data_IF_461846211640
#
_entry.id   IF_461846211640
#
_cell.length_a   1.000
_cell.length_b   1.000
_cell.length_c   1.000
_cell.angle_alpha   90.00
_cell.angle_beta   90.00
_cell.angle_gamma   90.00
#
_symmetry.space_group_name_H-M   'P 1'
#
loop_
_entity.id
_entity.type
_entity.pdbx_description
1 polymer ?
#
# COMPACT_ATOMS: atom_id res chain seq x y z
N UNK A 1 -18.30 13.59 -25.09
CA UNK A 1 -18.78 12.14 -25.57
C UNK A 1 -19.22 11.62 -25.87
N UNK A 2 -20.77 11.68 -24.80
CA UNK A 2 -22.02 11.28 -25.51
C UNK A 2 -22.50 11.56 -26.75
N UNK A 3 -22.05 12.77 -27.57
CA UNK A 3 -22.19 13.31 -28.51
C UNK A 3 -21.47 12.91 -30.00
N UNK A 4 -21.02 11.75 -29.19
CA UNK A 4 -19.74 10.89 -30.66
C UNK A 4 -20.56 9.13 -30.19
N UNK A 5 -20.91 9.19 -29.27
CA UNK A 5 -21.22 7.24 -28.85
C UNK A 5 -22.32 7.11 -29.19
N UNK A 6 -22.89 7.79 -29.82
CA UNK A 6 -24.85 7.54 -29.75
C UNK A 6 -25.08 7.23 -28.08
N UNK A 7 -26.46 7.42 -28.39
CA UNK A 7 -27.51 7.74 -27.30
C UNK A 7 -27.75 6.32 -26.78
N UNK A 8 -27.30 5.27 -26.82
CA UNK A 8 -27.75 4.18 -26.40
C UNK A 8 -26.37 3.06 -25.58
N UNK A 9 -25.17 4.05 -26.05
CA UNK A 9 -23.62 3.79 -25.35
C UNK A 9 -23.74 3.66 -23.59
N UNK A 10 -23.56 2.43 -23.18
CA UNK A 10 -23.09 2.47 -21.80
C UNK A 10 -21.59 2.62 -21.91
N UNK A 11 -21.22 4.02 -21.35
CA UNK A 11 -19.77 4.14 -21.43
C UNK A 11 -19.05 4.25 -19.76
N UNK A 12 -18.10 3.38 -19.69
CA UNK A 12 -17.49 3.42 -18.33
C UNK A 12 -16.31 3.37 -18.90
N UNK A 13 -16.10 4.87 -18.08
CA UNK A 13 -14.36 5.71 -18.18
C UNK A 13 -13.87 4.76 -16.82
N UNK A 14 -12.77 4.00 -17.09
CA UNK A 14 -11.68 3.34 -16.22
C UNK A 14 -10.83 4.83 -15.53
N UNK A 15 -11.26 5.25 -14.35
CA UNK A 15 -10.53 6.27 -13.56
C UNK A 15 -9.93 5.90 -12.71
N UNK A 16 -8.46 6.83 -12.06
CA UNK A 16 -7.78 6.86 -11.45
C UNK A 16 -8.45 6.70 -9.59
N UNK A 17 -7.77 5.70 -8.91
CA UNK A 17 -8.18 5.06 -7.58
C UNK A 17 -8.59 6.36 -6.89
N UNK A 18 -7.52 7.32 -6.26
CA UNK A 18 -7.75 8.21 -5.74
C UNK A 18 -8.93 9.06 -5.83
N UNK A 19 -10.50 9.02 -6.80
CA UNK A 19 -11.15 9.64 -6.50
C UNK A 19 -12.41 8.49 -6.07
N UNK A 20 -11.83 6.94 -5.34
CA UNK A 20 -12.81 6.26 -4.92
C UNK A 20 -11.98 6.54 -3.52
N UNK A 21 -10.97 7.35 -3.19
CA UNK A 21 -10.60 8.08 -1.31
C UNK A 21 -11.53 8.21 -0.52
N UNK A 22 -12.92 9.49 -1.16
CA UNK A 22 -13.93 10.31 -0.89
C UNK A 22 -15.22 9.52 -0.47
N UNK A 23 -15.20 8.51 -0.71
CA UNK A 23 -16.01 7.17 -0.68
C UNK A 23 -16.25 6.80 0.79
N UNK A 24 -18.03 6.65 1.39
CA UNK A 24 -17.63 6.90 3.09
C UNK A 24 -17.58 5.48 3.35
N UNK A 25 -17.91 4.01 2.86
CA UNK A 25 -17.26 2.96 2.83
C UNK A 25 -15.62 2.87 2.94
N UNK A 26 -14.86 3.41 2.36
CA UNK A 26 -13.61 3.31 2.25
C UNK A 26 -13.28 4.00 3.10
N UNK A 27 -13.50 5.21 3.43
CA UNK A 27 -13.06 6.37 5.06
C UNK A 27 -13.16 5.10 6.07
N UNK A 28 -14.56 4.66 6.28
CA UNK A 28 -14.81 3.80 7.16
C UNK A 28 -13.80 2.69 7.50
N UNK A 29 -13.24 1.77 6.53
CA UNK A 29 -12.53 0.76 6.90
C UNK A 29 -11.57 1.15 6.72
N UNK A 30 -10.73 2.31 6.24
CA UNK A 30 -9.53 2.82 6.41
C UNK A 30 -9.00 3.03 8.00
N UNK A 31 -10.24 4.03 8.28
CA UNK A 31 -10.24 4.32 9.79
C UNK A 31 -9.90 3.63 11.16
N UNK A 32 -10.67 2.41 10.91
CA UNK A 32 -10.19 0.72 11.17
C UNK A 32 -8.96 -0.01 11.26
N UNK A 33 -8.74 0.33 10.10
CA UNK A 33 -7.85 -0.65 9.81
C UNK A 33 -6.86 -0.22 9.86
N UNK A 34 -6.25 1.15 9.99
CA UNK A 34 -5.07 1.98 10.35
C UNK A 34 -4.94 0.95 11.91
N UNK A 35 -5.31 1.25 12.68
CA UNK A 35 -5.07 0.92 14.55
C UNK A 35 -5.29 -0.41 14.54
N UNK A 36 -5.70 -1.72 13.72
CA UNK A 36 -5.47 -3.05 13.61
C UNK A 36 -4.33 -3.57 13.07
N UNK A 37 -3.79 -2.76 11.95
CA UNK A 37 -2.59 -2.54 11.36
C UNK A 37 -1.57 -2.66 12.28
N UNK A 38 -1.63 -1.53 12.92
CA UNK A 38 -0.39 -1.10 13.96
C UNK A 38 -0.36 -2.18 14.69
N UNK A 39 -1.24 -2.72 15.56
CA UNK A 39 -1.88 -4.01 16.39
C UNK A 39 -0.97 -5.18 15.84
N UNK A 40 -1.18 -5.40 14.80
CA UNK A 40 -0.40 -7.00 13.77
C UNK A 40 1.05 -6.38 14.08
N UNK A 41 1.47 -5.56 13.82
CA UNK A 41 2.96 -5.42 13.74
C UNK A 41 3.26 -5.50 15.15
N UNK A 42 2.94 -5.36 15.76
CA UNK A 42 3.41 -5.86 17.26
C UNK A 42 3.63 -7.04 17.43
N UNK A 43 2.61 -7.94 16.98
CA UNK A 43 2.52 -9.33 17.43
C UNK A 43 3.14 -10.26 16.58
N UNK A 44 3.55 -9.70 15.06
CA UNK A 44 3.64 -10.80 13.97
C UNK A 44 5.62 -10.75 14.22
N UNK A 45 5.76 -11.90 14.28
CA UNK A 45 7.21 -12.31 14.20
C UNK A 45 7.76 -11.94 13.41
N UNK A 46 9.11 -11.62 13.65
CA UNK A 46 10.11 -11.49 12.54
C UNK A 46 10.07 -9.86 11.92
N UNK A 47 9.20 -8.87 12.33
CA UNK A 47 8.77 -8.06 11.75
C UNK A 47 9.73 -6.64 12.76
N UNK A 48 10.75 -6.55 12.34
CA UNK A 48 11.53 -5.21 12.97
C UNK A 48 10.87 -3.75 12.54
N UNK A 49 10.05 -3.35 12.19
CA UNK A 49 9.66 -2.34 11.23
C UNK A 49 8.20 -1.52 11.84
N UNK A 50 8.60 -0.91 12.32
CA UNK A 50 6.94 -0.02 12.78
C UNK A 50 6.51 0.67 11.94
N UNK A 51 5.24 0.31 11.24
CA UNK A 51 4.94 0.40 9.97
C UNK A 51 3.82 2.23 9.98
N UNK A 52 5.13 2.73 10.30
CA UNK A 52 4.20 4.48 10.07
C UNK A 52 4.62 4.91 8.87
N UNK A 53 5.54 4.83 8.38
CA UNK A 53 5.63 4.86 6.48
C UNK A 53 4.56 4.18 5.78
N UNK A 54 4.16 2.93 6.23
CA UNK A 54 3.25 2.23 5.45
C UNK A 54 1.74 2.90 5.57
N UNK A 55 1.34 3.96 6.26
CA UNK A 55 0.05 4.33 6.90
C UNK A 55 -0.54 5.19 5.96
N UNK A 56 0.10 5.58 4.75
CA UNK A 56 -0.43 6.37 3.87
C UNK A 56 -0.60 5.58 2.83
N UNK A 57 -0.16 4.64 2.78
CA UNK A 57 -0.29 3.50 1.62
C UNK A 57 -1.40 2.73 1.53
N UNK A 58 -1.51 2.51 3.31
CA UNK A 58 -3.20 1.59 3.55
C UNK A 58 -4.69 2.11 3.03
N UNK A 59 -4.64 3.69 3.09
CA UNK A 59 -6.02 4.57 2.65
C UNK A 59 -5.93 4.17 0.83
N UNK A 60 -4.92 3.60 0.22
CA UNK A 60 -4.93 3.15 -1.32
C UNK A 60 -5.39 1.78 -1.44
N UNK A 61 -4.81 1.18 -0.70
CA UNK A 61 -5.39 0.08 -0.44
C UNK A 61 -6.51 -0.38 -0.08
N UNK A 62 -7.19 -0.36 1.08
CA UNK A 62 -8.38 0.16 1.34
C UNK A 62 -9.37 0.81 0.48
N UNK A 63 -9.27 1.42 -0.49
CA UNK A 63 -9.77 2.08 -1.92
C UNK A 63 -10.02 0.95 -3.22
N UNK A 64 -9.16 0.05 -2.94
CA UNK A 64 -8.96 -1.05 -4.04
C UNK A 64 -9.52 -2.09 -3.39
N UNK A 65 -9.40 -2.58 -1.98
CA UNK A 65 -10.06 -3.82 -1.65
C UNK A 65 -11.57 -3.30 -1.30
N UNK A 66 -12.41 -2.15 -1.01
CA UNK A 66 -13.64 -1.61 -0.96
C UNK A 66 -14.47 -1.79 -2.34
N UNK A 67 -13.83 -1.40 -3.50
CA UNK A 67 -14.34 -1.40 -4.96
C UNK A 67 -14.22 -2.78 -5.12
N UNK A 68 -13.21 -3.38 -5.10
CA UNK A 68 -13.11 -5.14 -5.59
C UNK A 68 -14.46 -5.55 -4.22
N UNK A 69 -14.75 -5.25 -3.00
CA UNK A 69 -16.13 -5.79 -2.73
C UNK A 69 -16.96 -5.37 -2.50
N UNK A 70 -17.57 -4.44 -3.65
CA UNK A 70 -18.79 -3.20 -3.98
C UNK A 70 -19.15 -2.88 -2.84
N UNK A 71 -18.30 -2.26 -1.48
CA UNK A 71 -19.00 -1.34 -0.77
C UNK A 71 -18.77 -2.28 0.77
N UNK A 72 -18.52 -3.87 0.57
CA UNK A 72 -18.68 -4.32 1.93
C UNK A 72 -17.64 -3.97 2.80
N UNK A 73 -18.00 -3.49 4.37
CA UNK A 73 -16.55 -3.31 4.71
C UNK A 73 -16.34 -3.90 5.52
N UNK A 74 -16.92 -5.27 6.11
CA UNK A 74 -16.19 -6.14 6.69
C UNK A 74 -15.27 -7.39 5.90
N UNK A 75 -16.11 -7.63 4.64
CA UNK A 75 -14.84 -8.51 3.60
C UNK A 75 -13.86 -6.82 3.37
N UNK A 76 -14.12 -5.88 3.27
CA UNK A 76 -12.84 -4.75 2.96
C UNK A 76 -11.91 -4.93 3.62
N UNK A 77 -12.05 -5.00 5.32
CA UNK A 77 -11.43 -4.88 6.19
C UNK A 77 -9.96 -6.09 6.87
N UNK A 78 -11.43 -6.93 6.40
CA UNK A 78 -9.69 -8.39 6.57
C UNK A 78 -9.49 -8.51 5.44
N UNK A 79 -9.93 -8.31 3.80
CA UNK A 79 -8.93 -8.76 2.46
C UNK A 79 -7.63 -7.63 3.08
N UNK A 80 -8.36 -6.15 3.20
CA UNK A 80 -6.95 -5.21 3.33
C UNK A 80 -5.85 -5.75 4.74
N UNK A 81 -6.06 -6.37 6.22
CA UNK A 81 -5.59 -6.57 7.09
C UNK A 81 -4.66 -7.93 6.50
N UNK A 82 -5.09 -8.91 6.26
CA UNK A 82 -3.89 -10.05 5.22
C UNK A 82 -3.14 -9.03 4.12
N UNK A 83 -3.76 -8.39 3.67
CA UNK A 83 -2.42 -7.48 2.49
C UNK A 83 -1.49 -7.17 3.34
N UNK A 84 -2.13 -5.97 4.26
CA UNK A 84 -1.43 -5.58 4.79
C UNK A 84 0.21 -6.50 5.94
N UNK A 85 -0.46 -7.14 5.89
CA UNK A 85 0.38 -8.53 6.99
C UNK A 85 1.26 -8.46 5.59
N UNK A 86 1.09 -8.98 4.60
CA UNK A 86 2.13 -9.68 3.49
C UNK A 86 2.83 -8.70 2.87
N UNK A 87 2.66 -7.32 2.87
CA UNK A 87 3.21 -6.01 2.81
C UNK A 87 4.26 -5.61 3.70
N UNK A 88 3.64 -6.17 4.97
CA UNK A 88 4.81 -5.46 6.26
C UNK A 88 5.93 -6.81 6.42
N UNK A 89 5.94 -8.26 5.98
CA UNK A 89 6.79 -9.43 5.54
C UNK A 89 7.67 -8.76 4.84
N UNK A 90 7.17 -8.50 3.63
CA UNK A 90 7.97 -8.20 2.23
C UNK A 90 8.76 -6.64 2.57
N UNK A 91 8.27 -5.87 3.26
CA UNK A 91 9.26 -4.61 3.81
C UNK A 91 10.04 -5.02 4.85
N UNK A 92 9.95 -6.13 5.52
CA UNK A 92 10.61 -6.44 6.69
C UNK A 92 11.87 -7.23 5.77
N UNK A 93 11.86 -7.72 4.41
CA UNK A 93 12.87 -8.12 3.30
C UNK A 93 13.61 -7.28 2.75
N UNK A 94 13.22 -6.05 2.42
CA UNK A 94 13.59 -5.26 1.38
C UNK A 94 14.13 -4.69 2.52
N UNK A 95 13.74 -4.48 3.82
CA UNK A 95 14.41 -3.52 4.34
C UNK A 95 15.97 -2.93 4.96
N UNK A 96 16.87 -4.34 4.65
CA UNK A 96 18.81 -4.11 4.88
C UNK A 96 18.75 -3.57 3.60
N UNK A 97 18.22 -3.56 2.24
CA UNK A 97 19.01 -3.43 1.33
C UNK A 97 18.50 -1.28 1.36
N UNK A 98 17.26 -1.24 1.40
CA UNK A 98 16.70 0.25 1.50
C UNK A 98 17.40 1.17 2.48
N UNK A 99 18.11 0.28 3.87
CA UNK A 99 19.16 0.57 4.81
C UNK A 99 20.19 1.28 4.00
N UNK A 100 21.20 0.00 2.74
CA UNK A 100 22.01 0.01 2.72
C UNK A 100 22.29 1.53 1.54
N UNK A 101 21.12 1.76 1.28
CA UNK A 101 21.27 2.82 -0.27
C UNK A 101 21.45 4.55 1.01
N UNK A 102 20.38 4.37 1.64
CA UNK A 102 20.71 5.52 2.81
C UNK A 102 21.81 5.66 3.62
N UNK A 103 22.46 4.75 3.78
CA UNK A 103 24.07 4.79 4.41
C UNK A 103 24.65 5.51 3.13
N UNK A 104 24.80 5.04 1.73
CA UNK A 104 25.60 5.12 1.17
C UNK A 104 25.36 6.91 0.55
N UNK A 105 24.10 7.15 0.61
CA UNK A 105 23.50 8.90 0.71
C UNK A 105 23.88 9.65 1.24
N UNK A 106 24.90 8.94 2.36
CA UNK A 106 24.86 9.91 4.00
C UNK A 106 24.36 10.12 4.53
N UNK A 107 22.88 9.67 4.74
CA UNK A 107 22.02 9.93 5.66
C UNK A 107 22.03 9.06 6.89
N UNK A 108 22.72 9.63 8.10
CA UNK A 108 23.15 8.81 9.29
C UNK A 108 21.36 8.37 9.83
N UNK A 109 21.69 7.04 9.81
CA UNK A 109 19.79 6.49 10.35
C UNK A 109 20.89 5.51 11.86
N UNK A 110 20.10 5.52 12.41
CA UNK A 110 20.20 4.97 14.25
C UNK A 110 19.38 3.99 13.87
N UNK A 111 19.46 2.84 13.41
CA UNK A 111 18.28 1.73 13.02
C UNK A 111 18.26 1.24 11.40
N UNK A 112 16.98 0.16 11.59
CA UNK A 112 16.59 0.04 9.91
C UNK A 112 15.17 0.63 9.53
N UNK A 113 15.69 1.69 8.93
CA UNK A 113 14.84 2.48 8.34
C UNK A 113 14.82 2.51 6.78
N UNK A 114 13.26 1.85 6.35
CA UNK A 114 12.63 2.14 5.45
C UNK A 114 11.34 2.41 5.49
N UNK A 115 10.68 3.07 4.17
CA UNK A 115 9.86 3.68 3.90
C UNK A 115 9.78 3.54 2.54
N UNK A 116 8.40 1.76 2.24
CA UNK A 116 8.95 0.98 0.87
C UNK A 116 7.08 1.05 0.66
N UNK A 117 7.28 1.35 -0.71
CA UNK A 117 5.14 1.40 -0.96
C UNK A 117 5.57 0.58 -1.89
N UNK A 118 4.91 -0.89 -2.09
CA UNK A 118 4.81 -1.60 -3.00
C UNK A 118 3.65 -1.45 -3.28
N UNK A 119 3.46 -0.29 -4.25
CA UNK A 119 2.89 0.11 -5.33
C UNK A 119 2.55 0.02 -6.54
N UNK A 120 4.33 -0.26 -7.25
CA UNK A 120 4.69 -0.28 -8.34
C UNK A 120 5.35 -1.43 -8.64
N UNK A 121 5.45 -1.89 -10.05
CA UNK A 121 6.85 -3.08 -10.19
C UNK A 121 7.83 -2.11 -10.47
N UNK A 122 8.09 -0.83 -10.71
CA UNK A 122 8.78 0.51 -10.78
C UNK A 122 9.81 0.05 -9.26
N UNK A 123 9.32 -0.50 -8.23
CA UNK A 123 10.64 -0.84 -7.17
C UNK A 123 11.13 -1.56 -6.84
N UNK A 124 10.32 -3.06 -7.47
CA UNK A 124 10.73 -4.20 -7.41
C UNK A 124 12.41 -3.49 -8.10
N UNK A 125 12.27 -3.47 -9.54
CA UNK A 125 12.93 -2.90 -10.46
C UNK A 125 14.34 -2.51 -10.37
N UNK A 126 13.48 -1.47 -9.39
CA UNK A 126 14.69 -0.27 -8.78
C UNK A 126 16.17 -0.90 -7.88
N UNK A 127 14.93 -1.64 -6.94
CA UNK A 127 15.81 -2.94 -6.15
C UNK A 127 16.93 -3.52 -6.90
N UNK A 128 16.21 -4.37 -7.65
CA UNK A 128 16.76 -5.11 -9.12
C UNK A 128 18.08 -4.49 -9.96
N UNK A 129 17.85 -3.99 -9.88
CA UNK A 129 18.58 -2.59 -10.38
C UNK A 129 19.85 -2.15 -9.81
N UNK A 130 19.56 -2.13 -8.42
CA UNK A 130 20.41 -1.37 -7.66
C UNK A 130 21.40 -2.65 -6.83
N UNK A 131 20.82 -3.50 -6.54
CA UNK A 131 21.32 -5.56 -6.45
C UNK A 131 22.35 -5.44 -7.72
N UNK A 132 21.71 -5.28 -8.96
CA UNK A 132 22.70 -5.58 -10.01
C UNK A 132 24.05 -5.13 -10.24
N UNK A 133 23.93 -3.45 -10.02
CA UNK A 133 24.86 -2.22 -10.44
C UNK A 133 25.77 -2.11 -9.57
N UNK A 134 25.50 -3.12 -8.00
CA UNK A 134 26.56 -2.82 -7.16
C UNK A 134 27.98 -3.68 -7.03
#
# INVERSE_FOLDING_TARGET
MQKQMGKDAELNIGMDCALALGDPATITVTVITIPLTMLCALILPGIMIFPIGVLMSIIYMTTMTVMASNGNVIRSIISTLLFSIVVMYLGGYVAPGATQFLHGAGVGLQGQGTDFVLTGPWEVLTYWLSTVFH
#
